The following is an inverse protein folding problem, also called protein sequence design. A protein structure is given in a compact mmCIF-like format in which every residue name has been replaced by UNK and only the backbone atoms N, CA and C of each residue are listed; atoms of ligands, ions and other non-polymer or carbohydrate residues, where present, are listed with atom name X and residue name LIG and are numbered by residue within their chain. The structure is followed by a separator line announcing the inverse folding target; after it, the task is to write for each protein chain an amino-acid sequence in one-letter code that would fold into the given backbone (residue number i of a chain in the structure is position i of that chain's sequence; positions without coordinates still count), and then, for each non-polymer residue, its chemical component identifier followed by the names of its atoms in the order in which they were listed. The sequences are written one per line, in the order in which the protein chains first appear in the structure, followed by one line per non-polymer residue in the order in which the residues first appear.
data_IF_236790520880
#
_entry.id   IF_236790520880
#
_cell.length_a   1.000
_cell.length_b   1.000
_cell.length_c   1.000
_cell.angle_alpha   90.00
_cell.angle_beta   90.00
_cell.angle_gamma   90.00
#
_symmetry.space_group_name_H-M   'P 1'
#
loop_
_entity.id
_entity.type
_entity.pdbx_description
1 polymer ?
#
# COMPACT_ATOMS: atom_id res chain seq x y z
N UNK A 1 -18.00 32.53 -15.50
CA UNK A 1 -17.87 31.50 -15.11
C UNK A 1 -18.33 30.92 -13.46
N UNK A 2 -19.44 30.35 -13.88
CA UNK A 2 -20.28 29.71 -12.74
C UNK A 2 -19.96 28.78 -12.83
N UNK A 3 -19.21 28.31 -11.08
CA UNK A 3 -18.91 27.07 -10.88
C UNK A 3 -19.97 25.65 -11.08
N UNK A 4 -19.66 25.00 -11.74
CA UNK A 4 -20.64 23.49 -11.86
C UNK A 4 -20.67 22.77 -10.87
N UNK A 5 -22.16 22.94 -10.26
CA UNK A 5 -22.80 22.26 -8.95
C UNK A 5 -22.20 21.26 -8.90
N UNK A 6 -21.15 20.88 -7.66
CA UNK A 6 -20.47 19.40 -7.53
C UNK A 6 -21.41 18.34 -7.23
N UNK A 7 -21.18 17.35 -7.20
CA UNK A 7 -22.38 16.27 -7.19
C UNK A 7 -22.49 16.14 -5.55
N UNK A 8 -23.85 16.21 -4.98
CA UNK A 8 -24.25 15.93 -3.71
C UNK A 8 -22.63 15.33 -2.55
N UNK A 9 -22.27 14.04 -3.16
CA UNK A 9 -21.35 13.17 -2.38
C UNK A 9 -20.07 14.18 -2.32
N UNK A 10 -19.69 14.72 -3.42
CA UNK A 10 -18.16 15.18 -3.90
C UNK A 10 -17.41 16.85 -2.77
N UNK A 11 -18.31 17.04 -1.93
CA UNK A 11 -18.54 18.31 -0.75
C UNK A 11 -17.48 17.02 0.59
N UNK A 12 -18.70 15.92 0.45
CA UNK A 12 -17.96 14.88 1.77
C UNK A 12 -16.96 14.55 1.62
N UNK A 13 -16.55 14.17 0.62
CA UNK A 13 -15.11 13.14 0.04
C UNK A 13 -14.14 14.62 0.53
N UNK A 14 -14.32 15.45 -0.24
CA UNK A 14 -13.11 16.92 -0.17
C UNK A 14 -13.00 17.02 1.51
N UNK A 15 -13.96 17.39 2.24
CA UNK A 15 -13.67 17.88 3.62
C UNK A 15 -13.17 16.51 4.64
N UNK A 16 -13.43 15.19 4.01
CA UNK A 16 -12.79 13.96 4.75
C UNK A 16 -11.50 14.15 4.37
N UNK A 17 -10.83 13.86 2.96
CA UNK A 17 -9.52 14.25 2.47
C UNK A 17 -8.59 15.42 3.12
N UNK A 18 -9.57 16.91 3.34
CA UNK A 18 -8.80 17.65 4.04
C UNK A 18 -9.12 17.70 4.92
N UNK A 19 -9.92 16.83 6.20
CA UNK A 19 -9.49 16.83 7.61
C UNK A 19 -8.26 15.49 8.14
N UNK A 20 -8.88 13.93 6.75
CA UNK A 20 -7.19 13.54 7.26
C UNK A 20 -5.87 14.37 6.87
N UNK A 21 -6.05 14.71 5.74
CA UNK A 21 -4.52 15.96 5.30
C UNK A 21 -4.83 16.49 6.90
N UNK A 22 -5.03 17.60 7.48
CA UNK A 22 -4.85 18.19 8.72
C UNK A 22 -4.27 17.41 9.39
N UNK A 23 -4.72 16.12 10.00
CA UNK A 23 -4.76 15.35 10.60
C UNK A 23 -2.93 14.38 10.60
N UNK A 24 -2.64 14.10 9.56
CA UNK A 24 -1.76 13.53 9.17
C UNK A 24 -0.54 14.97 9.20
N UNK A 25 -0.47 16.09 9.15
CA UNK A 25 0.10 17.25 9.52
C UNK A 25 0.65 17.24 10.84
N UNK A 26 -0.33 17.44 11.40
CA UNK A 26 -0.23 17.48 12.45
C UNK A 26 0.30 16.04 13.30
N UNK A 27 0.38 15.13 13.32
CA UNK A 27 0.87 14.37 13.44
C UNK A 27 2.43 14.12 13.29
N UNK A 28 2.76 14.54 12.17
CA UNK A 28 4.29 14.62 11.34
C UNK A 28 4.51 15.61 12.10
N UNK A 29 4.11 17.14 12.69
CA UNK A 29 4.75 17.94 13.49
C UNK A 29 4.95 17.61 14.66
N UNK A 30 4.07 16.74 14.76
CA UNK A 30 3.99 16.52 16.24
C UNK A 30 5.55 15.48 17.00
N UNK A 31 5.81 14.11 16.04
CA UNK A 31 6.88 13.51 16.12
C UNK A 31 7.95 13.92 15.47
N UNK A 32 7.71 15.37 14.83
CA UNK A 32 9.42 15.69 14.52
C UNK A 32 10.03 16.59 15.22
N UNK A 33 9.57 17.20 16.32
CA UNK A 33 9.55 17.55 17.52
C UNK A 33 9.89 16.94 18.40
N UNK A 34 10.45 15.46 17.93
CA UNK A 34 11.03 14.13 18.68
C UNK A 34 12.29 13.75 17.86
N UNK A 35 12.36 14.23 16.17
CA UNK A 35 13.26 13.81 15.66
C UNK A 35 12.89 12.53 15.07
N UNK A 36 11.25 11.66 15.03
CA UNK A 36 11.08 11.08 14.49
C UNK A 36 10.07 11.37 13.33
N UNK A 37 9.68 10.24 12.34
CA UNK A 37 9.04 10.43 11.58
C UNK A 37 7.67 8.83 11.90
N UNK A 38 6.51 9.27 11.05
CA UNK A 38 5.54 8.40 11.26
C UNK A 38 6.21 7.00 11.31
N UNK A 39 6.67 6.22 9.66
CA UNK A 39 7.16 4.89 10.16
C UNK A 39 8.08 4.45 11.29
N UNK A 40 8.52 5.83 11.63
CA UNK A 40 10.06 5.37 12.96
C UNK A 40 8.96 5.13 14.31
N UNK A 41 7.95 5.90 14.50
CA UNK A 41 7.13 5.54 15.62
C UNK A 41 6.31 4.59 15.60
N UNK A 42 6.08 4.17 14.31
CA UNK A 42 5.34 2.50 14.32
C UNK A 42 6.36 1.65 14.53
N UNK A 43 7.30 1.42 14.40
CA UNK A 43 8.16 0.50 14.82
C UNK A 43 8.86 0.71 16.10
N UNK A 44 9.06 1.82 16.65
CA UNK A 44 9.21 1.99 18.15
C UNK A 44 8.12 1.36 19.30
N UNK A 45 7.04 1.88 18.61
CA UNK A 45 5.60 1.21 19.29
C UNK A 45 5.87 -0.49 18.93
N UNK A 46 5.89 -0.63 17.74
CA UNK A 46 5.62 -2.79 17.52
C UNK A 46 7.59 -3.43 18.76
N UNK A 47 8.15 -2.57 18.54
CA UNK A 47 9.18 -3.35 19.62
C UNK A 47 8.91 -3.30 21.20
N UNK A 48 8.23 -2.25 21.72
CA UNK A 48 7.74 -2.09 23.14
C UNK A 48 6.67 -2.66 23.31
N UNK A 49 5.74 -3.27 21.94
CA UNK A 49 4.82 -4.54 22.41
C UNK A 49 5.21 -5.62 22.52
N UNK A 50 6.20 -6.00 21.64
CA UNK A 50 7.16 -7.23 21.32
C UNK A 50 6.42 -7.77 20.11
N UNK A 51 5.87 -6.72 19.46
CA UNK A 51 5.33 -7.48 18.35
C UNK A 51 6.62 -7.24 16.41
N UNK A 52 7.38 -6.71 17.13
CA UNK A 52 8.52 -6.38 15.98
C UNK A 52 9.22 -7.88 15.82
N UNK A 53 9.49 -8.41 14.77
CA UNK A 53 10.58 -9.26 14.58
C UNK A 53 11.05 -9.00 13.51
N UNK A 54 12.76 -9.27 13.82
CA UNK A 54 13.38 -8.62 12.67
C UNK A 54 13.82 -9.84 11.46
N UNK A 55 14.19 -8.94 10.32
CA UNK A 55 13.73 -9.77 8.79
C UNK A 55 12.49 -10.54 8.81
N UNK A 56 11.35 -9.51 9.14
CA UNK A 56 9.46 -9.92 8.97
C UNK A 56 9.46 -8.45 8.71
N UNK A 57 8.62 -8.67 7.47
CA UNK A 57 7.68 -7.33 7.36
C UNK A 57 6.81 -6.61 8.42
N UNK A 58 6.97 -5.68 9.16
CA UNK A 58 5.97 -5.24 9.79
C UNK A 58 5.01 -5.11 9.59
N UNK A 59 3.76 -5.89 9.48
CA UNK A 59 2.36 -5.60 9.01
C UNK A 59 1.49 -4.67 9.96
N UNK A 60 0.77 -4.15 9.12
CA UNK A 60 0.13 -2.56 9.95
C UNK A 60 -0.75 -2.05 9.12
N UNK A 61 -1.31 -0.84 9.32
CA UNK A 61 -1.95 0.08 8.88
C UNK A 61 -0.83 0.94 7.75
N UNK A 62 0.44 0.88 7.97
CA UNK A 62 1.46 1.44 7.08
C UNK A 62 2.43 0.26 7.36
N UNK A 63 2.46 -0.72 5.88
CA UNK A 63 3.20 -1.88 5.86
C UNK A 63 4.80 -1.38 5.88
N UNK A 64 5.70 -2.00 6.25
CA UNK A 64 7.01 -1.62 6.27
C UNK A 64 7.72 -2.95 5.84
N UNK A 65 8.64 -3.09 5.06
CA UNK A 65 9.14 -4.42 3.96
C UNK A 65 10.63 -4.26 5.09
N UNK A 66 11.26 -5.04 4.94
CA UNK A 66 12.18 -5.90 5.62
C UNK A 66 13.16 -4.71 5.34
N UNK A 67 13.98 -4.23 4.07
CA UNK A 67 15.34 -3.56 4.03
C UNK A 67 15.26 -2.02 4.50
N UNK A 68 13.44 -1.36 4.47
CA UNK A 68 13.19 -0.15 4.73
C UNK A 68 13.12 -0.71 6.80
N UNK A 69 12.93 -1.72 7.36
CA UNK A 69 13.35 -1.95 8.53
C UNK A 69 14.29 -2.40 9.48
N UNK A 70 15.34 -2.68 8.63
CA UNK A 70 16.55 -2.36 9.12
C UNK A 70 17.31 -1.41 8.97
N UNK A 71 17.48 -0.30 7.53
CA UNK A 71 17.94 0.87 7.66
C UNK A 71 17.24 1.64 8.97
N UNK A 72 16.30 1.70 8.97
CA UNK A 72 15.51 2.65 10.20
C UNK A 72 15.97 2.15 11.77
N UNK A 73 16.27 0.48 12.00
CA UNK A 73 16.48 -0.26 13.37
C UNK A 73 18.01 0.99 13.05
N UNK A 74 19.08 0.60 12.33
CA UNK A 74 20.45 1.79 12.26
C UNK A 74 20.14 2.93 12.43
N UNK A 75 18.90 3.86 11.87
CA UNK A 75 18.93 4.94 12.12
C UNK A 75 18.23 5.67 13.64
N UNK A 76 17.46 4.25 14.27
CA UNK A 76 16.55 4.30 15.58
C UNK A 76 18.15 4.59 16.23
N UNK A 77 18.91 3.26 16.40
CA UNK A 77 20.02 3.44 16.87
C UNK A 77 21.13 4.22 17.13
N UNK A 78 21.47 4.65 15.73
CA UNK A 78 22.49 5.99 15.66
C UNK A 78 21.83 7.49 16.71
N UNK A 79 20.65 7.25 16.44
CA UNK A 79 19.57 7.97 17.26
C UNK A 79 19.29 8.03 18.39
N UNK A 80 20.18 7.41 19.55
CA UNK A 80 20.24 6.58 20.44
C UNK A 80 18.38 6.23 21.01
N UNK A 81 17.80 6.01 20.33
CA UNK A 81 16.64 5.40 20.97
C UNK A 81 16.21 3.87 20.78
N UNK A 82 17.38 2.91 20.50
CA UNK A 82 17.14 2.09 20.71
C UNK A 82 18.58 1.06 20.77
N UNK A 83 18.07 0.18 21.27
CA UNK A 83 19.66 -0.78 21.70
C UNK A 83 19.73 -2.20 21.17
N UNK A 84 20.57 -2.50 20.06
CA UNK A 84 20.55 -4.30 20.26
C UNK A 84 22.16 -4.21 19.33
N UNK A 85 22.58 -5.88 19.70
CA UNK A 85 23.65 -6.19 19.28
C UNK A 85 23.26 -7.52 18.71
N UNK A 86 24.02 -7.47 17.80
CA UNK A 86 24.17 -8.72 16.22
C UNK A 86 22.52 -9.65 16.20
N UNK A 87 22.32 -10.43 17.21
CA UNK A 87 21.28 -11.31 16.76
C UNK A 87 20.36 -10.86 17.82
N UNK A 88 20.79 -10.41 18.57
CA UNK A 88 19.51 -9.79 19.87
C UNK A 88 18.39 -8.71 19.51
N UNK A 89 17.19 -9.42 19.40
CA UNK A 89 15.78 -8.66 19.48
C UNK A 89 16.33 -7.66 19.80
N UNK A 90 16.18 -5.98 19.09
CA UNK A 90 16.15 -4.41 19.72
C UNK A 90 15.03 -3.98 20.93
N UNK A 91 15.30 -3.79 21.11
CA UNK A 91 15.05 -3.03 22.71
C UNK A 91 15.14 -1.53 22.59
N UNK A 92 14.01 -1.33 23.55
CA UNK A 92 13.99 0.35 23.62
C UNK A 92 15.43 0.93 24.43
N UNK A 93 16.48 1.76 24.27
CA UNK A 93 17.49 2.52 25.40
C UNK A 93 16.62 2.71 26.38
N UNK A 94 17.52 2.71 27.44
CA UNK A 94 16.61 3.11 28.63
C UNK A 94 17.16 4.76 28.82
N UNK A 95 17.71 5.22 28.44
CA UNK A 95 18.23 6.79 28.00
C UNK A 95 16.68 7.13 27.07
N UNK A 96 16.25 6.43 25.97
CA UNK A 96 15.11 6.64 25.53
C UNK A 96 13.95 6.70 25.99
N UNK A 97 13.54 6.07 27.15
CA UNK A 97 12.63 5.96 27.85
C UNK A 97 11.75 6.75 27.90
N UNK A 98 11.97 7.70 28.78
CA UNK A 98 11.67 8.95 29.10
C UNK A 98 11.04 9.85 27.50
N UNK A 99 11.66 10.10 26.60
CA UNK A 99 11.51 10.43 25.76
C UNK A 99 10.58 10.13 24.74
N UNK A 100 10.49 8.28 25.09
CA UNK A 100 9.57 7.43 23.98
C UNK A 100 7.83 8.10 24.84
N UNK A 101 8.19 8.02 26.15
CA UNK A 101 6.99 8.19 27.21
C UNK A 101 6.46 9.78 26.42
N UNK A 102 7.29 11.02 26.63
CA UNK A 102 6.81 11.82 26.00
C UNK A 102 6.04 12.04 24.62
N UNK A 103 6.69 11.73 23.57
CA UNK A 103 6.20 11.26 22.26
C UNK A 103 4.57 10.64 22.39
N UNK A 104 4.72 9.30 23.70
CA UNK A 104 3.42 8.49 23.35
C UNK A 104 2.36 9.42 23.75
N UNK A 105 2.55 10.32 24.99
CA UNK A 105 1.66 11.15 25.55
C UNK A 105 1.35 12.29 24.42
N UNK A 106 1.78 13.05 23.86
CA UNK A 106 1.85 14.42 23.23
C UNK A 106 1.07 13.71 21.69
N UNK A 107 1.36 12.30 21.48
CA UNK A 107 0.70 12.05 20.51
C UNK A 107 -1.45 11.43 21.27
N UNK A 108 -1.17 10.86 22.01
CA UNK A 108 -2.68 10.84 23.03
C UNK A 108 -3.19 12.17 22.73
N UNK A 109 -2.65 13.71 23.68
CA UNK A 109 -3.23 14.66 23.74
C UNK A 109 -3.46 14.85 21.86
N UNK A 110 -2.73 14.82 21.19
CA UNK A 110 -3.23 15.04 19.39
C UNK A 110 -4.44 13.77 19.17
N UNK A 111 -4.56 12.97 19.55
CA UNK A 111 -5.75 12.11 19.55
C UNK A 111 -7.08 12.47 20.42
N UNK A 112 -6.71 13.09 21.51
CA UNK A 112 -7.79 13.86 22.16
C UNK A 112 -8.31 15.25 21.56
N UNK A 113 -6.94 15.89 21.74
CA UNK A 113 -7.95 17.74 20.98
C UNK A 113 -8.57 17.04 19.33
N UNK A 114 -8.06 16.58 18.56
CA UNK A 114 -8.40 15.89 17.21
C UNK A 114 -10.45 15.45 17.14
N UNK A 115 -10.67 14.93 18.28
CA UNK A 115 -11.61 14.07 18.52
C UNK A 115 -13.07 15.68 19.67
N UNK A 116 -11.74 16.79 20.31
CA UNK A 116 -12.44 17.17 21.48
C UNK A 116 -14.15 18.16 21.13
N UNK A 117 -13.99 19.20 19.99
CA UNK A 117 -14.81 19.15 19.05
C UNK A 117 -16.31 18.43 19.38
N UNK A 118 -16.07 17.17 19.15
CA UNK A 118 -17.09 16.30 19.30
C UNK A 118 -17.30 15.32 20.29
N UNK A 119 -19.13 15.58 21.04
CA UNK A 119 -19.60 15.02 21.63
C UNK A 119 -19.34 13.76 21.56
N UNK A 120 -19.63 12.63 22.67
CA UNK A 120 -19.17 11.26 22.76
C UNK A 120 -20.07 10.64 21.64
N UNK A 121 -21.45 10.80 21.25
CA UNK A 121 -22.43 10.25 20.64
C UNK A 121 -21.76 10.54 18.82
N UNK A 122 -21.39 11.80 18.82
CA UNK A 122 -21.34 12.11 17.26
C UNK A 122 -19.85 11.25 16.86
N UNK A 123 -18.63 11.30 17.96
CA UNK A 123 -17.79 10.30 18.00
C UNK A 123 -17.60 8.97 17.51
N UNK A 124 -18.53 7.91 17.65
CA UNK A 124 -19.50 7.01 17.76
C UNK A 124 -20.20 6.79 16.18
N UNK A 125 -20.79 7.68 16.00
CA UNK A 125 -21.49 7.98 14.87
C UNK A 125 -20.31 8.12 13.79
N UNK A 126 -19.26 9.08 13.92
CA UNK A 126 -18.90 9.26 13.15
C UNK A 126 -17.76 7.90 12.88
N UNK A 127 -17.41 6.83 13.97
CA UNK A 127 -16.92 6.12 13.29
C UNK A 127 -17.08 5.23 12.48
N UNK A 128 -18.52 4.92 13.12
CA UNK A 128 -19.50 4.08 12.55
C UNK A 128 -19.43 4.05 10.64
N UNK A 129 -19.92 5.79 10.71
CA UNK A 129 -19.90 6.32 9.23
C UNK A 129 -18.51 6.02 7.88
N UNK A 130 -17.28 5.60 8.74
CA UNK A 130 -16.01 6.13 8.49
C UNK A 130 -15.59 4.15 8.34
N UNK A 131 -16.24 3.47 9.07
CA UNK A 131 -16.08 2.52 8.86
C UNK A 131 -17.16 1.49 8.05
N UNK A 132 -18.37 2.26 7.79
CA UNK A 132 -19.28 1.67 6.32
C UNK A 132 -18.77 1.75 5.32
N UNK A 133 -18.07 3.16 4.89
CA UNK A 133 -17.51 4.06 4.19
C UNK A 133 -16.23 2.97 3.39
N UNK A 134 -15.29 2.60 4.81
CA UNK A 134 -14.07 1.69 4.56
C UNK A 134 -14.64 0.26 3.37
N UNK A 135 -15.54 -0.54 4.08
CA UNK A 135 -15.84 -1.79 4.07
C UNK A 135 -16.45 -1.74 2.62
N UNK A 136 -17.15 -0.39 2.22
CA UNK A 136 -17.77 -0.46 0.75
C UNK A 136 -17.07 0.08 0.00
N UNK A 137 -15.77 0.58 0.25
CA UNK A 137 -14.74 0.76 -0.84
C UNK A 137 -14.03 -0.22 -1.24
N UNK A 138 -13.43 -1.00 0.03
CA UNK A 138 -13.14 -2.45 0.01
C UNK A 138 -13.35 -3.76 -0.81
N UNK A 139 -14.88 -3.09 -0.79
CA UNK A 139 -15.77 -4.07 -1.53
C UNK A 139 -15.54 -4.02 -2.79
N UNK A 140 -16.09 -2.70 -3.20
CA UNK A 140 -15.79 -2.15 -4.57
C UNK A 140 -14.33 -1.85 -5.46
N UNK A 141 -13.59 -1.89 -4.46
CA UNK A 141 -12.15 -2.61 -4.90
C UNK A 141 -12.14 -3.92 -5.25
N UNK A 142 -12.45 -4.92 -4.47
CA UNK A 142 -12.63 -6.03 -4.84
C UNK A 142 -12.78 -6.74 -6.08
N UNK A 143 -14.33 -5.93 -6.01
CA UNK A 143 -15.13 -6.36 -7.29
C UNK A 143 -14.56 -5.81 -8.93
N UNK A 144 -13.93 -4.72 -8.68
CA UNK A 144 -12.98 -4.26 -9.77
C UNK A 144 -11.71 -4.79 -10.10
N UNK A 145 -11.30 -5.46 -9.23
CA UNK A 145 -10.48 -6.43 -8.97
C UNK A 145 -10.83 -7.40 -9.94
N UNK A 146 -11.62 -8.45 -9.11
CA UNK A 146 -12.34 -9.16 -9.82
C UNK A 146 -12.85 -9.09 -11.81
N UNK A 147 -13.70 -8.41 -11.83
CA UNK A 147 -13.93 -7.91 -13.29
C UNK A 147 -12.64 -7.60 -13.83
N UNK A 148 -12.10 -7.15 -13.98
CA UNK A 148 -10.46 -6.57 -14.28
C UNK A 148 -9.61 -7.73 -14.89
N UNK A 149 -9.38 -9.22 -13.57
CA UNK A 149 -9.17 -10.24 -13.99
C UNK A 149 -9.69 -11.31 -14.74
N UNK A 150 -10.88 -11.18 -14.91
CA UNK A 150 -12.00 -11.91 -15.54
C UNK A 150 -12.16 -11.36 -16.91
N UNK A 151 -12.10 -9.93 -17.74
CA UNK A 151 -11.39 -9.66 -18.69
C UNK A 151 -10.24 -10.08 -19.31
N UNK A 152 -9.34 -9.94 -18.18
CA UNK A 152 -8.29 -9.95 -18.90
C UNK A 152 -7.76 -11.69 -19.64
N UNK A 153 -8.78 -12.23 -18.69
CA UNK A 153 -8.94 -13.50 -18.61
C UNK A 153 -9.71 -14.44 -19.88
N UNK A 154 -10.62 -13.50 -20.17
CA UNK A 154 -11.80 -13.67 -21.47
C UNK A 154 -10.67 -13.14 -22.90
N UNK A 155 -9.80 -11.97 -22.72
CA UNK A 155 -8.83 -11.84 -23.42
C UNK A 155 -7.92 -12.70 -24.32
N UNK A 156 -7.34 -13.29 -23.01
CA UNK A 156 -6.46 -14.48 -23.29
C UNK A 156 -7.06 -15.49 -23.63
N UNK A 157 -8.32 -15.96 -23.55
CA UNK A 157 -8.79 -17.43 -23.95
C UNK A 157 -9.48 -16.70 -25.16
N UNK A 158 -9.83 -15.73 -25.81
CA UNK A 158 -10.39 -15.31 -27.14
C UNK A 158 -9.51 -15.16 -28.11
N UNK A 159 -7.72 -15.24 -28.02
CA UNK A 159 -7.03 -15.62 -28.93
C UNK A 159 -7.13 -16.58 -29.96
N UNK A 160 -7.16 -16.94 -31.28
CA UNK A 160 -8.25 -17.66 -32.00
C UNK A 160 -6.75 -19.19 -32.17
N UNK A 161 -7.78 -20.13 -31.68
CA UNK A 161 -7.32 -21.37 -32.32
C UNK A 161 -7.35 -21.03 -33.73
N UNK A 162 -6.22 -21.30 -34.01
CA UNK A 162 -5.66 -21.22 -35.32
C UNK A 162 -6.11 -22.84 -36.36
N UNK A 163 -7.08 -23.02 -36.75
CA UNK A 163 -7.96 -24.18 -37.76
C UNK A 163 -6.72 -24.73 -38.83
N UNK A 164 -6.67 -26.31 -38.24
CA UNK A 164 -5.57 -26.93 -39.18
C UNK A 164 -6.88 -27.19 -40.23
N UNK A 165 -6.99 -26.57 -41.43
CA UNK A 165 -7.73 -26.68 -42.62
C UNK A 165 -7.23 -26.71 -43.95
N UNK A 166 -6.15 -27.18 -43.91
CA UNK A 166 -5.55 -27.40 -45.66
C UNK A 166 -4.91 -28.20 -45.57
N UNK A 167 -5.49 -29.77 -46.46
CA UNK A 167 -4.68 -30.79 -46.81
C UNK A 167 -3.74 -30.39 -47.97
N UNK A 168 -3.00 -31.49 -47.99
CA UNK A 168 -1.77 -31.31 -48.84
C UNK A 168 -2.60 -31.94 -50.32
N UNK A 169 -2.38 -30.87 -51.38
CA UNK A 169 -2.46 -31.31 -52.76
C UNK A 169 -0.88 -32.17 -53.21
N UNK A 170 -1.00 -33.15 -53.55
CA UNK A 170 -0.02 -34.46 -53.87
C UNK A 170 -0.94 -34.52 -55.75
N UNK A 171 -0.25 -34.22 -56.09
CA UNK A 171 0.44 -34.92 -57.64
C UNK A 171 -0.64 -34.87 -58.78
N UNK A 172 0.04 -34.37 -60.37
CA UNK A 172 0.28 -35.76 -61.25
C UNK A 172 1.31 -35.20 -61.92
N UNK A 173 2.13 -35.80 -62.78
CA UNK A 173 3.39 -35.71 -63.43
C UNK A 173 2.57 -35.83 -65.05
N UNK A 174 3.26 -35.00 -65.95
CA UNK A 174 3.19 -35.27 -67.74
C UNK A 174 4.57 -34.34 -68.21
N UNK A 175 5.75 -36.15 -68.35
CA UNK A 175 5.87 -35.88 -69.59
C UNK A 175 7.27 -34.89 -70.35
N UNK A 176 8.31 -35.34 -70.25
CA UNK A 176 9.41 -34.73 -71.39
C UNK A 176 8.83 -35.02 -72.52
N UNK A 177 9.65 -34.53 -73.91
CA UNK A 177 11.21 -34.59 -73.89
C UNK A 177 12.06 -33.72 -74.31
N UNK A 178 13.32 -32.94 -73.70
CA UNK A 178 14.51 -33.93 -75.10
C UNK A 178 15.01 -32.53 -76.04
N UNK A 179 15.79 -31.71 -75.94
CA UNK A 179 16.92 -32.28 -76.70
C UNK A 179 17.88 -31.37 -76.43
N UNK A 180 19.56 -32.08 -76.49
CA UNK A 180 20.73 -31.12 -76.69
C UNK A 180 20.88 -29.75 -76.51
N UNK A 181 22.13 -30.32 -75.27
CA UNK A 181 23.40 -30.11 -75.92
C UNK A 181 24.02 -28.59 -75.94
N UNK A 182 25.20 -27.54 -75.60
CA UNK A 182 26.40 -28.02 -75.75
C UNK A 182 27.17 -26.96 -74.58
N UNK A 183 28.38 -27.72 -74.12
CA UNK A 183 29.21 -26.51 -73.24
C UNK A 183 29.92 -25.54 -73.92
N UNK A 184 29.92 -24.62 -73.46
CA UNK A 184 31.91 -23.95 -73.14
C UNK A 184 31.77 -22.83 -71.70
#
# INVERSE_FOLDING_TARGET
MQPRPLEPSEPVVLALVDAVTAWQSALEQTLCASGLNYAQWLLLRAIRQDAFVRGSPLTGPMPIDVARSETMLDELQRDGWIEYADTQAPRIADSAASRLQRTAQALSALHSVSVAAFSSQERVALGSLLERMKTTLSDHTTRQVRAGTQAARQETAAAPSHCPGLPPVAHRPTTCPTLAATRL
#
